data_IF_566551557052
#
_entry.id   IF_566551557052
#
_cell.length_a   1.000
_cell.length_b   1.000
_cell.length_c   1.000
_cell.angle_alpha   90.00
_cell.angle_beta   90.00
_cell.angle_gamma   90.00
#
_symmetry.space_group_name_H-M   'P 1'
#
loop_
_entity.id
_entity.type
_entity.pdbx_description
1 polymer ?
#
# COMPACT_ATOMS: atom_id res chain seq x y z
N UNK A 1 -1.99 -1.70 20.34
CA UNK A 1 -0.57 -1.64 19.98
C UNK A 1 -0.19 -0.91 21.26
N UNK A 2 0.69 -0.83 21.73
CA UNK A 2 1.16 0.01 23.21
C UNK A 2 2.26 0.90 22.30
N UNK A 3 2.60 0.79 21.67
CA UNK A 3 4.01 1.19 20.83
C UNK A 3 3.64 2.78 19.77
N UNK A 4 1.89 2.79 19.45
CA UNK A 4 1.54 3.71 18.63
C UNK A 4 0.83 4.43 19.97
N UNK A 5 1.14 5.39 20.66
CA UNK A 5 0.45 6.40 21.16
C UNK A 5 -0.39 7.24 20.83
N UNK A 6 0.24 7.96 20.06
CA UNK A 6 -0.33 9.20 19.00
C UNK A 6 -1.68 8.86 18.70
N UNK A 7 -2.72 9.67 17.90
CA UNK A 7 -3.71 9.30 17.56
C UNK A 7 -3.30 9.49 15.73
N UNK A 8 -4.38 8.63 15.09
CA UNK A 8 -4.00 8.40 13.74
C UNK A 8 -3.67 9.64 12.91
N UNK A 9 -3.96 11.04 13.11
CA UNK A 9 -4.04 11.82 12.34
C UNK A 9 -2.37 12.51 12.27
N UNK A 10 -1.78 12.44 13.57
CA UNK A 10 -0.33 12.32 13.87
C UNK A 10 0.37 11.72 12.88
N UNK A 11 0.21 10.36 12.47
CA UNK A 11 1.26 9.42 11.79
C UNK A 11 1.18 9.25 10.41
N UNK A 12 -0.21 10.78 9.91
CA UNK A 12 -0.51 11.05 8.64
C UNK A 12 -0.95 9.43 7.39
N UNK A 13 -0.60 10.02 6.11
CA UNK A 13 -0.76 8.79 5.53
C UNK A 13 -0.03 7.80 5.35
N UNK A 14 1.44 8.02 5.84
CA UNK A 14 2.91 7.01 6.34
C UNK A 14 2.12 5.93 6.60
N UNK A 15 1.23 6.41 8.09
CA UNK A 15 1.34 4.86 8.79
C UNK A 15 0.30 4.04 7.94
N UNK A 16 -0.47 4.31 6.69
CA UNK A 16 -0.44 3.21 5.34
C UNK A 16 0.39 1.82 5.37
N UNK A 17 1.84 2.42 5.13
CA UNK A 17 2.81 2.28 4.54
C UNK A 17 4.13 1.37 5.43
N UNK A 18 3.22 1.99 7.12
CA UNK A 18 4.34 1.26 7.94
C UNK A 18 5.51 2.48 8.80
N UNK A 19 4.78 3.63 8.52
CA UNK A 19 6.02 4.51 8.91
C UNK A 19 6.13 4.78 10.40
N UNK A 20 5.24 3.97 11.45
CA UNK A 20 5.39 4.38 12.74
C UNK A 20 6.07 3.17 13.49
N UNK A 21 6.64 3.43 14.23
CA UNK A 21 7.36 2.69 15.55
C UNK A 21 6.81 1.52 15.50
N UNK A 22 7.22 0.25 15.80
CA UNK A 22 6.22 -0.66 16.72
C UNK A 22 7.64 -1.93 16.93
N UNK A 23 7.32 -2.64 18.39
CA UNK A 23 8.17 -3.48 18.59
C UNK A 23 7.75 -4.80 17.87
N UNK A 24 8.87 -5.72 18.05
CA UNK A 24 8.77 -7.10 16.89
C UNK A 24 7.46 -7.84 17.78
N UNK A 25 7.81 -7.87 18.84
CA UNK A 25 6.43 -8.96 20.01
C UNK A 25 5.10 -8.31 19.52
N UNK A 26 4.92 -7.12 19.82
CA UNK A 26 3.57 -6.23 19.15
C UNK A 26 3.35 -6.63 18.08
N UNK A 27 4.37 -6.54 17.26
CA UNK A 27 3.96 -7.07 15.37
C UNK A 27 3.86 -8.50 15.15
N UNK A 28 4.47 -9.26 15.80
CA UNK A 28 4.09 -10.57 16.29
C UNK A 28 2.78 -11.21 16.59
N UNK A 29 2.44 -10.23 17.58
CA UNK A 29 1.27 -10.68 17.81
C UNK A 29 -0.24 -10.30 17.26
N UNK A 30 0.10 -8.86 16.18
CA UNK A 30 -0.94 -8.69 15.73
C UNK A 30 -1.24 -8.99 14.62
N UNK A 31 0.22 -9.91 13.69
CA UNK A 31 0.36 -11.40 12.65
C UNK A 31 -0.44 -12.64 13.19
N UNK A 32 -0.13 -13.09 14.41
CA UNK A 32 -0.49 -14.15 15.41
C UNK A 32 -2.18 -13.48 15.37
N UNK A 33 -2.69 -12.90 15.58
CA UNK A 33 -3.95 -12.56 15.77
C UNK A 33 -4.47 -12.70 14.09
N UNK A 34 -3.99 -12.34 13.31
CA UNK A 34 -4.42 -12.88 11.60
C UNK A 34 -4.02 -14.32 11.30
N UNK A 35 -3.46 -15.08 11.92
CA UNK A 35 -3.47 -15.96 11.98
C UNK A 35 -4.76 -17.25 12.77
N UNK A 36 -4.39 -16.65 13.82
CA UNK A 36 -6.11 -16.67 14.38
C UNK A 36 -7.31 -16.39 14.36
N UNK A 37 -7.35 -15.48 12.99
CA UNK A 37 -8.56 -15.69 12.40
C UNK A 37 -9.63 -14.06 12.64
N UNK A 38 -8.59 -13.45 13.43
CA UNK A 38 -9.28 -11.92 14.48
C UNK A 38 -9.00 -12.08 15.26
N UNK A 39 -8.95 -13.57 16.17
CA UNK A 39 -8.55 -13.82 17.08
C UNK A 39 -8.07 -12.78 18.10
N UNK A 40 -7.96 -11.98 18.76
CA UNK A 40 -6.44 -11.02 19.56
C UNK A 40 -6.47 -12.12 21.31
N UNK A 41 -4.82 -12.53 21.34
CA UNK A 41 -4.43 -13.03 22.33
C UNK A 41 -3.44 -11.88 23.22
N UNK A 42 -3.68 -11.94 24.38
CA UNK A 42 -2.58 -11.45 24.73
C UNK A 42 -0.96 -12.69 25.09
N UNK A 43 0.04 -11.81 24.98
CA UNK A 43 1.31 -12.71 24.66
C UNK A 43 1.39 -13.48 26.05
N UNK A 44 2.13 -14.48 25.91
CA UNK A 44 1.95 -15.24 27.57
C UNK A 44 3.10 -15.92 27.48
N UNK A 45 4.62 -15.52 27.93
CA UNK A 45 5.63 -16.79 27.94
C UNK A 45 5.43 -17.57 29.13
N UNK A 46 4.18 -18.03 29.98
CA UNK A 46 4.38 -18.86 30.06
C UNK A 46 3.74 -20.21 29.69
N UNK A 47 3.78 -21.52 29.34
CA UNK A 47 3.07 -22.55 29.15
C UNK A 47 2.10 -22.90 29.93
N UNK A 48 0.76 -23.54 29.14
CA UNK A 48 -0.48 -24.11 30.32
C UNK A 48 -0.97 -22.55 31.41
N UNK A 49 -0.67 -21.68 31.29
CA UNK A 49 -1.59 -20.58 32.12
C UNK A 49 -2.97 -20.75 31.43
N UNK A 50 -3.64 -21.42 32.36
CA UNK A 50 -5.39 -21.21 32.26
C UNK A 50 -5.81 -19.44 31.58
N UNK A 51 -5.81 -18.88 30.14
CA UNK A 51 -6.04 -17.47 30.13
C UNK A 51 -7.62 -17.61 30.70
N UNK A 52 -8.03 -16.49 31.62
CA UNK A 52 -9.31 -16.15 31.12
C UNK A 52 -9.76 -16.17 30.11
N UNK A 53 -10.80 -17.18 29.79
CA UNK A 53 -11.98 -16.37 28.55
C UNK A 53 -12.18 -15.15 28.67
N UNK A 54 -10.76 -14.33 28.25
CA UNK A 54 -11.74 -12.91 28.00
C UNK A 54 -13.01 -12.54 26.90
N UNK A 55 -14.03 -11.80 27.61
CA UNK A 55 -15.03 -11.89 27.21
C UNK A 55 -14.69 -11.18 25.75
N UNK A 56 -14.50 -12.13 24.61
CA UNK A 56 -14.45 -11.91 23.00
C UNK A 56 -15.77 -10.96 22.51
N UNK A 57 -15.96 -10.29 22.53
CA UNK A 57 -17.04 -9.50 22.68
C UNK A 57 -17.05 -9.74 21.14
N UNK A 58 -16.17 -9.31 20.41
CA UNK A 58 -16.13 -9.18 19.28
C UNK A 58 -14.88 -9.43 18.53
N UNK A 59 -14.22 -10.38 17.37
CA UNK A 59 -12.91 -10.42 16.71
C UNK A 59 -12.07 -8.92 16.47
N UNK A 60 -11.00 -8.86 16.84
CA UNK A 60 -10.28 -7.50 16.71
C UNK A 60 -10.29 -7.45 14.55
N UNK A 61 -10.64 -8.58 13.91
CA UNK A 61 -10.84 -8.42 12.44
C UNK A 61 -11.88 -9.46 12.19
N UNK A 62 -12.21 -8.99 11.33
CA UNK A 62 -13.12 -10.21 10.82
C UNK A 62 -12.70 -11.53 10.57
N UNK A 63 -12.98 -12.54 10.46
CA UNK A 63 -12.79 -14.23 10.11
C UNK A 63 -12.16 -13.91 8.49
N UNK A 64 -13.77 -13.53 7.86
CA UNK A 64 -13.53 -13.44 6.07
C UNK A 64 -11.97 -12.73 5.83
N UNK A 65 -11.66 -11.38 6.23
CA UNK A 65 -10.83 -10.72 5.93
C UNK A 65 -9.45 -10.87 6.41
N UNK A 66 -9.52 -11.61 7.27
CA UNK A 66 -8.44 -12.48 7.85
C UNK A 66 -7.93 -13.54 6.64
N UNK A 67 -8.61 -14.09 6.27
CA UNK A 67 -8.59 -15.51 5.20
C UNK A 67 -7.83 -15.04 4.09
N UNK A 68 -8.77 -13.71 3.57
CA UNK A 68 -8.28 -12.91 2.08
C UNK A 68 -6.84 -12.11 2.49
N UNK A 69 -6.62 -11.89 3.31
CA UNK A 69 -5.16 -11.49 3.73
C UNK A 69 -4.35 -12.50 3.59
N UNK A 70 -4.25 -13.52 4.43
CA UNK A 70 -3.41 -14.88 4.08
C UNK A 70 -3.70 -15.28 2.68
N UNK A 71 -4.68 -15.40 2.06
CA UNK A 71 -4.73 -16.21 0.45
C UNK A 71 -3.79 -14.91 0.00
N UNK A 72 -4.14 -13.42 0.02
CA UNK A 72 -2.92 -12.47 -0.92
C UNK A 72 -1.68 -12.73 -0.45
N UNK A 73 -1.38 -12.77 0.83
CA UNK A 73 0.06 -12.89 0.86
C UNK A 73 0.82 -13.99 1.55
N UNK A 74 0.35 -15.56 0.81
CA UNK A 74 0.50 -16.95 0.35
C UNK A 74 0.96 -16.97 -0.80
N UNK A 75 0.28 -16.27 -1.49
CA UNK A 75 0.57 -16.38 -3.40
C UNK A 75 1.98 -15.81 -3.78
N UNK A 76 2.48 -16.49 -3.99
CA UNK A 76 3.74 -16.85 -4.91
C UNK A 76 4.16 -15.98 -5.97
N UNK A 77 2.96 -16.32 -6.70
CA UNK A 77 2.96 -16.24 -8.21
C UNK A 77 3.04 -14.44 -8.44
N UNK A 78 2.22 -13.99 -7.14
CA UNK A 78 1.63 -12.28 -7.46
C UNK A 78 3.07 -11.88 -6.77
N UNK A 79 3.86 -12.31 -6.14
CA UNK A 79 5.37 -12.10 -5.58
C UNK A 79 6.00 -11.81 -6.10
N UNK A 80 6.14 -12.78 -7.14
CA UNK A 80 7.46 -13.10 -8.45
C UNK A 80 7.92 -11.89 -8.70
N UNK A 81 7.43 -10.83 -9.55
CA UNK A 81 7.61 -9.76 -9.95
C UNK A 81 8.57 -9.31 -9.05
N UNK A 82 8.17 -8.81 -7.52
CA UNK A 82 8.85 -7.45 -7.01
C UNK A 82 10.32 -8.55 -6.57
N UNK A 83 9.77 -10.17 -6.26
CA UNK A 83 10.89 -10.78 -4.96
C UNK A 83 11.94 -11.89 -6.19
N UNK A 84 11.48 -11.78 -7.20
CA UNK A 84 11.90 -13.23 -7.92
C UNK A 84 11.27 -14.65 -7.86
N UNK A 85 11.23 -15.44 -8.45
CA UNK A 85 10.65 -16.75 -8.76
C UNK A 85 11.27 -17.91 -7.46
N UNK A 86 12.35 -17.02 -6.61
CA UNK A 86 13.39 -18.21 -6.32
C UNK A 86 13.68 -17.59 -4.47
N UNK A 87 13.01 -16.41 -4.27
CA UNK A 87 13.40 -15.63 -3.08
C UNK A 87 13.22 -16.53 -1.75
N UNK A 88 13.64 -15.77 -0.70
CA UNK A 88 13.39 -16.55 0.62
C UNK A 88 11.86 -16.34 1.28
N UNK A 89 10.72 -16.06 0.70
CA UNK A 89 9.82 -15.87 0.84
C UNK A 89 8.94 -17.34 -0.11
N UNK A 90 9.34 -17.98 -0.91
CA UNK A 90 8.99 -19.28 -1.32
C UNK A 90 9.05 -20.52 -0.13
N UNK A 91 7.95 -21.19 -0.14
CA UNK A 91 8.17 -22.50 0.62
C UNK A 91 7.34 -23.21 0.12
N UNK A 92 7.87 -24.96 0.12
CA UNK A 92 7.16 -25.61 -0.29
C UNK A 92 5.86 -25.97 -0.08
N UNK A 93 5.19 -25.36 1.16
CA UNK A 93 4.06 -25.08 1.99
C UNK A 93 3.23 -23.94 1.68
N UNK A 94 1.74 -23.45 2.25
CA UNK A 94 1.53 -22.08 1.87
C UNK A 94 2.13 -21.37 3.52
N UNK A 95 2.71 -20.49 2.87
CA UNK A 95 3.09 -19.20 4.31
C UNK A 95 2.46 -17.80 3.35
N UNK A 96 1.82 -17.16 4.35
CA UNK A 96 1.42 -16.01 4.26
C UNK A 96 2.79 -14.74 4.93
N UNK A 97 3.20 -14.54 3.82
CA UNK A 97 4.58 -13.58 3.83
C UNK A 97 4.38 -12.14 3.94
N UNK A 98 5.16 -11.37 4.73
CA UNK A 98 5.15 -9.91 4.62
C UNK A 98 6.73 -9.23 4.91
N UNK A 99 7.19 -8.79 4.01
CA UNK A 99 8.41 -8.12 4.59
C UNK A 99 8.09 -6.60 4.36
N UNK A 100 9.05 -5.34 5.29
CA UNK A 100 9.21 -4.44 5.70
C UNK A 100 10.72 -3.80 5.68
N UNK A 101 10.82 -2.61 4.68
CA UNK A 101 12.73 -2.34 4.62
C UNK A 101 12.09 -1.04 4.87
N UNK A 102 12.93 -0.14 6.12
CA UNK A 102 12.91 1.51 6.23
C UNK A 102 13.37 2.06 5.48
N UNK A 103 13.53 3.64 5.54
CA UNK A 103 14.60 4.48 4.88
C UNK A 103 16.15 3.93 5.05
N UNK A 104 16.43 4.17 4.28
CA UNK A 104 18.24 3.92 4.11
C UNK A 104 18.66 2.66 4.81
N UNK A 105 17.22 1.32 4.24
CA UNK A 105 17.86 0.29 4.84
C UNK A 105 18.64 0.37 6.26
N UNK A 106 17.60 0.61 7.24
CA UNK A 106 17.87 0.93 8.66
C UNK A 106 17.18 -0.19 9.38
N UNK A 107 16.33 -0.53 8.89
CA UNK A 107 14.94 -1.53 9.75
C UNK A 107 14.80 -2.54 8.50
N UNK A 108 15.20 -3.44 8.62
CA UNK A 108 14.53 -5.09 7.93
C UNK A 108 13.68 -5.92 8.52
N UNK A 109 12.47 -6.28 8.26
CA UNK A 109 11.64 -6.73 8.75
C UNK A 109 10.80 -7.78 7.86
N UNK A 110 10.94 -9.19 8.64
CA UNK A 110 9.97 -10.22 7.57
C UNK A 110 8.97 -10.90 8.67
N UNK A 111 8.08 -11.55 8.64
CA UNK A 111 6.69 -11.81 9.12
C UNK A 111 6.41 -13.39 8.36
N UNK A 112 6.44 -14.25 8.71
CA UNK A 112 5.53 -15.24 7.94
C UNK A 112 4.44 -16.36 9.04
N UNK A 113 3.55 -16.51 8.80
CA UNK A 113 2.30 -17.16 9.43
C UNK A 113 1.61 -18.18 9.09
N UNK A 114 1.19 -19.18 9.72
CA UNK A 114 0.47 -20.14 8.77
C UNK A 114 -0.87 -20.12 10.62
N UNK A 115 -1.28 -21.56 10.26
CA UNK A 115 -2.18 -21.89 11.53
C UNK A 115 -2.08 -22.11 12.33
N UNK A 116 -0.66 -22.75 12.55
CA UNK A 116 0.15 -22.99 13.42
C UNK A 116 1.19 -22.55 14.26
N UNK A 117 2.02 -21.72 13.48
CA UNK A 117 3.29 -20.82 13.66
C UNK A 117 3.15 -19.32 13.26
N UNK A 118 3.32 -18.24 14.03
CA UNK A 118 3.89 -17.04 13.44
C UNK A 118 5.55 -16.83 13.72
N UNK A 119 6.23 -16.48 12.99
CA UNK A 119 7.68 -16.17 12.71
C UNK A 119 8.14 -14.61 12.38
N UNK A 120 7.97 -14.17 13.10
CA UNK A 120 8.71 -12.39 12.74
C UNK A 120 10.25 -12.59 13.26
N UNK A 121 11.21 -11.38 12.35
CA UNK A 121 12.18 -11.26 12.25
C UNK A 121 12.59 -9.77 12.14
N UNK A 122 12.95 -9.39 13.00
CA UNK A 122 13.83 -8.02 12.58
C UNK A 122 15.55 -8.15 12.22
N UNK A 123 15.98 -7.28 11.21
CA UNK A 123 17.17 -7.08 10.89
C UNK A 123 17.89 -5.78 11.43
N UNK A 124 18.98 -5.25 11.99
CA UNK A 124 18.94 -3.76 11.80
C UNK A 124 19.89 -3.51 12.83
N UNK A 125 20.75 -2.17 12.48
CA UNK A 125 21.61 -1.82 14.10
C UNK A 125 20.76 -1.37 15.30
N UNK A 126 20.98 -1.71 16.02
CA UNK A 126 20.32 -1.08 17.37
C UNK A 126 20.45 0.44 18.05
N UNK A 127 21.81 1.24 17.09
CA UNK A 127 21.65 2.56 17.33
C UNK A 127 21.32 2.89 16.16
N UNK A 128 20.09 2.32 15.43
CA UNK A 128 19.59 3.23 14.21
C UNK A 128 20.93 3.65 12.81
N UNK A 129 21.67 2.74 12.74
CA UNK A 129 22.70 3.18 11.88
C UNK A 129 21.82 2.64 10.40
N UNK A 130 22.39 2.95 9.06
CA UNK A 130 21.56 2.24 8.07
C UNK A 130 22.71 1.20 7.72
N UNK A 131 22.12 -0.12 7.04
CA UNK A 131 22.52 -1.15 6.36
C UNK A 131 23.09 -1.20 5.16
N UNK A 132 24.27 -1.76 4.99
CA UNK A 132 24.42 -1.64 3.41
C UNK A 132 23.53 -2.45 2.56
N UNK A 133 22.55 -2.13 1.39
CA UNK A 133 22.08 -2.47 0.68
C UNK A 133 21.04 -3.82 1.03
N UNK A 134 20.87 -4.21 2.30
CA UNK A 134 20.07 -5.16 2.79
C UNK A 134 18.74 -4.60 2.97
N UNK A 135 17.97 -5.44 2.18
CA UNK A 135 16.53 -5.14 2.51
C UNK A 135 15.94 -6.22 3.20
N UNK A 136 14.31 -6.12 3.69
CA UNK A 136 13.48 -7.02 4.28
C UNK A 136 13.62 -8.38 3.56
N UNK A 137 13.50 -8.31 2.38
CA UNK A 137 13.64 -9.93 1.82
C UNK A 137 15.29 -11.01 1.58
N UNK A 138 16.39 -10.04 1.47
CA UNK A 138 17.63 -10.64 1.61
C UNK A 138 18.20 -10.60 3.11
N UNK A 139 17.92 -9.72 4.19
CA UNK A 139 18.28 -9.68 5.56
C UNK A 139 17.39 -10.45 6.14
N UNK A 140 16.28 -10.14 6.41
CA UNK A 140 15.26 -10.94 7.87
C UNK A 140 14.65 -12.19 7.01
N UNK A 141 14.60 -12.23 6.08
CA UNK A 141 13.18 -12.83 5.24
C UNK A 141 14.22 -14.43 5.08
N UNK A 142 15.68 -14.33 5.03
CA UNK A 142 15.94 -16.02 5.29
C UNK A 142 15.82 -16.71 6.83
N UNK A 143 16.20 -15.82 7.34
CA UNK A 143 15.87 -15.96 8.91
C UNK A 143 14.91 -16.68 9.36
N UNK A 144 13.83 -16.01 8.66
CA UNK A 144 11.97 -16.38 9.12
C UNK A 144 11.91 -17.52 8.33
N UNK A 145 12.44 -17.86 6.93
CA UNK A 145 12.45 -18.66 5.97
C UNK A 145 12.65 -20.28 7.07
N UNK A 146 14.39 -20.06 7.24
CA UNK A 146 14.80 -21.21 7.97
C UNK A 146 14.03 -21.48 9.48
N UNK A 147 13.44 -20.46 10.00
CA UNK A 147 12.91 -21.44 11.32
C UNK A 147 11.81 -21.64 10.79
N UNK A 148 11.06 -20.86 9.79
CA UNK A 148 9.26 -21.41 9.79
C UNK A 148 9.64 -23.15 8.97
N UNK A 149 10.40 -22.88 8.30
CA UNK A 149 10.71 -24.43 7.39
C UNK A 149 11.34 -25.57 8.51
N UNK A 150 11.95 -25.31 9.65
CA UNK A 150 12.11 -26.30 10.97
C UNK A 150 10.55 -26.36 11.49
N UNK A 151 10.27 -25.22 11.59
CA UNK A 151 8.94 -25.90 12.47
C UNK A 151 7.97 -26.80 11.82
N UNK A 152 7.57 -26.63 10.68
CA UNK A 152 6.80 -27.17 9.74
C UNK A 152 7.38 -28.38 9.83
N UNK A 153 8.11 -28.81 9.19
CA UNK A 153 9.14 -30.40 9.46
C UNK A 153 8.81 -31.36 10.49
N UNK A 154 8.65 -30.41 11.76
CA UNK A 154 8.41 -30.86 12.93
C UNK A 154 7.61 -31.40 13.32
N UNK A 155 6.45 -30.06 13.30
CA UNK A 155 5.25 -30.76 13.80
C UNK A 155 4.01 -30.84 12.69
N UNK A 156 4.14 -30.54 11.47
CA UNK A 156 3.33 -30.98 10.47
C UNK A 156 3.03 -29.33 9.61
N UNK A 157 2.29 -29.16 8.88
CA UNK A 157 1.55 -28.24 8.25
C UNK A 157 0.00 -28.55 7.97
N UNK A 158 -0.81 -27.31 8.27
CA UNK A 158 -2.02 -26.93 7.42
C UNK A 158 -2.17 -25.89 7.14
N UNK A 159 -3.43 -25.55 6.65
CA UNK A 159 -3.66 -24.10 6.12
C UNK A 159 -5.24 -23.72 6.68
N UNK A 160 -5.85 -22.67 5.90
CA UNK A 160 -6.76 -22.09 6.41
C UNK A 160 -7.77 -22.26 5.77
N UNK A 161 -8.63 -22.90 6.42
CA UNK A 161 -9.88 -23.40 5.48
C UNK A 161 -10.76 -22.10 5.35
N UNK A 162 -10.88 -22.15 3.77
CA UNK A 162 -11.86 -20.96 3.19
C UNK A 162 -13.24 -21.08 3.86
N UNK A 163 -13.18 -19.60 4.34
CA UNK A 163 -14.67 -19.45 5.43
C UNK A 163 -15.79 -19.25 3.91
N UNK A 164 -17.12 -19.71 4.74
CA UNK A 164 -18.72 -19.81 3.80
C UNK A 164 -18.59 -18.26 2.96
N UNK A 165 -18.35 -17.22 4.09
CA UNK A 165 -18.22 -15.60 3.78
C UNK A 165 -17.30 -15.48 2.66
N UNK A 166 -16.33 -16.38 1.77
CA UNK A 166 -15.84 -15.81 0.82
C UNK A 166 -16.22 -16.44 -0.50
N UNK A 167 -16.46 -15.98 -1.56
CA UNK A 167 -17.33 -15.78 -2.64
C UNK A 167 -16.14 -15.90 -4.08
N UNK A 168 -16.61 -16.53 -5.45
CA UNK A 168 -15.31 -16.11 -6.18
C UNK A 168 -16.24 -15.55 -7.56
N UNK A 169 -15.23 -14.29 -7.57
CA UNK A 169 -16.28 -13.37 -8.94
C UNK A 169 -15.66 -13.24 -10.03
N UNK A 170 -16.42 -13.47 -10.99
CA UNK A 170 -15.79 -12.81 -12.76
C UNK A 170 -15.22 -11.17 -12.26
N UNK A 171 -14.23 -11.06 -12.57
CA UNK A 171 -13.87 -9.22 -12.74
C UNK A 171 -12.79 -8.73 -14.19
N UNK A 172 -13.29 -7.52 -14.66
CA UNK A 172 -12.14 -7.55 -15.32
C UNK A 172 -11.03 -6.77 -14.69
N UNK A 173 -9.83 -7.16 -15.65
CA UNK A 173 -8.84 -7.06 -15.07
C UNK A 173 -8.34 -5.70 -14.71
N UNK A 174 -8.87 -5.25 -15.48
CA UNK A 174 -8.34 -2.86 -15.73
C UNK A 174 -9.61 -2.24 -14.71
N UNK A 175 -10.66 -2.97 -14.92
CA UNK A 175 -11.57 -1.85 -14.11
C UNK A 175 -11.58 -2.94 -12.51
N UNK A 176 -11.88 -3.95 -12.21
CA UNK A 176 -11.78 -4.81 -11.33
C UNK A 176 -13.21 -4.83 -10.95
N UNK A 177 -14.41 -4.44 -11.83
CA UNK A 177 -15.39 -4.63 -11.57
C UNK A 177 -16.27 -5.87 -12.47
N UNK A 178 -17.30 -6.65 -11.51
CA UNK A 178 -17.72 -7.50 -12.19
C UNK A 178 -18.64 -7.16 -13.63
N UNK A 179 -18.25 -8.09 -14.89
CA UNK A 179 -18.69 -7.43 -16.01
C UNK A 179 -20.34 -7.96 -16.34
N UNK A 180 -20.80 -7.35 -16.91
CA UNK A 180 -22.31 -7.42 -17.40
C UNK A 180 -22.57 -9.00 -18.16
N UNK A 181 -21.57 -8.81 -18.90
CA UNK A 181 -21.81 -10.20 -20.04
C UNK A 181 -20.37 -11.16 -19.77
N UNK A 182 -20.31 -12.50 -20.00
CA UNK A 182 -19.64 -12.90 -19.98
C UNK A 182 -18.35 -12.77 -20.86
N UNK A 183 -16.84 -12.57 -20.23
CA UNK A 183 -15.72 -11.81 -21.22
C UNK A 183 -14.76 -13.27 -21.35
N UNK A 184 -13.75 -13.26 -22.52
CA UNK A 184 -13.02 -14.02 -22.56
C UNK A 184 -11.34 -13.41 -21.64
N UNK A 185 -11.61 -12.16 -21.32
CA UNK A 185 -10.80 -11.78 -20.59
C UNK A 185 -11.08 -11.46 -18.95
N UNK A 186 -12.00 -12.40 -18.69
CA UNK A 186 -12.25 -11.57 -17.32
C UNK A 186 -11.38 -12.60 -16.01
N UNK A 187 -11.06 -12.27 -15.16
CA UNK A 187 -10.27 -13.15 -14.27
C UNK A 187 -10.90 -13.39 -12.80
N UNK A 188 -10.85 -14.84 -12.57
CA UNK A 188 -11.96 -14.57 -11.42
C UNK A 188 -10.64 -14.48 -10.02
N UNK A 189 -12.05 -13.53 -9.13
CA UNK A 189 -10.83 -13.10 -7.86
C UNK A 189 -11.95 -13.92 -6.57
N UNK A 190 -11.48 -13.33 -5.47
CA UNK A 190 -12.04 -13.86 -4.23
C UNK A 190 -12.46 -12.55 -3.42
N UNK A 191 -13.62 -12.76 -2.90
CA UNK A 191 -14.68 -11.36 -2.39
C UNK A 191 -14.87 -11.85 -1.32
N UNK A 192 -14.51 -10.85 -0.01
CA UNK A 192 -16.05 -11.48 1.15
C UNK A 192 -17.90 -10.81 0.43
N UNK A 193 -18.32 -11.51 0.60
CA UNK A 193 -19.47 -12.18 0.18
C UNK A 193 -20.29 -10.52 0.33
N UNK A 194 -20.40 -10.15 1.14
CA UNK A 194 -20.70 -8.48 1.76
C UNK A 194 -20.37 -7.69 1.06
N UNK A 195 -19.09 -7.24 0.34
CA UNK A 195 -18.78 -6.78 -0.38
C UNK A 195 -18.59 -7.26 -1.87
N UNK A 196 -19.15 -7.55 -2.54
CA UNK A 196 -18.97 -7.86 -4.18
C UNK A 196 -18.29 -6.75 -4.82
N UNK A 197 -17.59 -7.09 -5.55
CA UNK A 197 -16.97 -6.05 -6.84
C UNK A 197 -18.51 -5.89 -7.20
N UNK A 198 -18.17 -3.94 -7.53
CA UNK A 198 -18.99 -3.26 -8.10
C UNK A 198 -19.51 -4.02 -9.43
N UNK A 199 -20.46 -4.01 -10.77
CA UNK A 199 -20.75 -3.93 -12.11
C UNK A 199 -20.48 -3.18 -12.96
N UNK A 200 -19.59 -3.43 -14.09
CA UNK A 200 -19.39 -2.84 -15.15
C UNK A 200 -20.19 -1.52 -15.30
N UNK A 201 -19.39 -0.65 -15.55
CA UNK A 201 -21.02 0.25 -16.52
C UNK A 201 -20.26 1.03 -17.69
N UNK A 202 -21.54 1.15 -18.38
CA UNK A 202 -20.64 2.31 -19.82
C UNK A 202 -20.22 3.14 -19.95
N UNK A 203 -20.09 3.71 -18.86
CA UNK A 203 -19.33 4.89 -18.48
C UNK A 203 -17.67 4.92 -17.61
N UNK A 204 -17.44 3.15 -17.72
CA UNK A 204 -16.30 2.93 -17.37
C UNK A 204 -15.12 2.89 -18.54
N UNK A 205 -15.77 3.10 -19.97
CA UNK A 205 -15.13 2.67 -21.52
C UNK A 205 -15.48 3.88 -22.31
N UNK A 206 -14.63 4.49 -22.85
CA UNK A 206 -15.01 5.68 -24.33
C UNK A 206 -15.48 4.79 -25.23
N UNK A 207 -16.04 5.59 -26.29
CA UNK A 207 -16.43 5.26 -27.76
C UNK A 207 -15.49 4.21 -28.23
N UNK A 208 -14.10 3.91 -27.81
CA UNK A 208 -13.35 3.41 -28.34
C UNK A 208 -13.33 1.74 -28.31
N UNK A 209 -13.91 2.04 -26.54
CA UNK A 209 -14.21 0.25 -25.72
C UNK A 209 -12.57 0.73 -25.17
N UNK A 210 -12.09 1.38 -25.13
CA UNK A 210 -10.62 1.68 -23.68
C UNK A 210 -11.33 2.05 -22.42
N UNK A 211 -10.82 1.67 -21.11
CA UNK A 211 -10.78 1.64 -19.98
C UNK A 211 -10.82 3.33 -20.01
N UNK A 212 -11.51 3.91 -19.15
CA UNK A 212 -11.52 4.92 -18.40
C UNK A 212 -10.37 4.86 -17.21
N UNK A 213 -9.56 5.45 -16.79
CA UNK A 213 -8.74 5.79 -15.71
C UNK A 213 -8.72 6.67 -15.10
N UNK A 214 -8.99 7.15 -13.99
CA UNK A 214 -9.17 8.34 -12.67
C UNK A 214 -7.61 8.72 -12.73
N UNK A 215 -7.47 10.19 -12.66
CA UNK A 215 -6.73 10.97 -12.49
C UNK A 215 -5.17 10.86 -11.86
N UNK A 216 -5.76 9.81 -11.16
CA UNK A 216 -4.82 9.31 -10.03
C UNK A 216 -2.95 8.46 -11.38
N UNK A 217 -3.87 8.09 -12.25
CA UNK A 217 -2.75 7.19 -13.37
C UNK A 217 -2.26 8.26 -14.47
N UNK A 218 -2.42 9.61 -14.17
CA UNK A 218 -1.98 10.28 -15.14
C UNK A 218 -0.81 10.09 -15.49
N UNK A 219 0.36 10.83 -14.43
CA UNK A 219 1.91 10.45 -14.75
C UNK A 219 1.97 9.03 -15.14
N UNK A 220 1.34 7.78 -14.80
CA UNK A 220 2.05 6.24 -15.30
C UNK A 220 1.04 7.02 -16.94
N UNK A 221 0.18 6.85 -17.28
CA UNK A 221 -0.36 7.28 -18.37
C UNK A 221 0.68 7.37 -19.40
N UNK A 222 1.11 8.80 -19.07
CA UNK A 222 2.32 9.19 -19.79
C UNK A 222 3.71 8.83 -19.92
N UNK A 223 3.96 7.46 -18.91
CA UNK A 223 5.15 7.20 -19.02
C UNK A 223 5.38 5.95 -20.03
N UNK A 224 6.87 5.44 -20.65
CA UNK A 224 7.07 4.42 -21.44
C UNK A 224 6.77 3.30 -20.95
N UNK A 225 6.60 3.15 -19.49
CA UNK A 225 6.27 2.13 -19.11
C UNK A 225 4.80 1.76 -18.79
N UNK A 226 3.62 2.66 -19.86
CA UNK A 226 2.57 2.22 -19.91
C UNK A 226 2.35 1.52 -21.40
N UNK A 227 2.55 -0.25 -21.00
CA UNK A 227 1.81 -0.84 -22.02
C UNK A 227 0.51 -1.60 -22.45
N UNK A 228 0.10 0.04 -21.46
CA UNK A 228 -1.99 -0.59 -22.00
C UNK A 228 -2.04 0.66 -22.68
N UNK A 229 -1.55 1.48 -23.59
CA UNK A 229 -1.71 2.43 -24.29
C UNK A 229 -3.02 2.70 -25.34
N UNK A 230 -2.84 1.25 -25.33
CA UNK A 230 -4.31 0.99 -26.56
C UNK A 230 -5.42 0.94 -25.61
N UNK A 231 -5.35 0.38 -24.08
CA UNK A 231 -6.59 -0.78 -23.76
C UNK A 231 -7.08 0.57 -22.59
N UNK A 232 -6.69 1.66 -22.35
CA UNK A 232 -6.73 2.33 -21.39
C UNK A 232 -6.81 3.90 -21.52
N UNK A 233 -7.66 4.83 -21.46
CA UNK A 233 -7.86 6.26 -21.67
C UNK A 233 -8.11 6.99 -19.80
N UNK A 234 -7.40 8.39 -19.97
CA UNK A 234 -7.93 9.12 -18.65
C UNK A 234 -9.58 9.81 -18.60
N UNK A 235 -10.27 9.45 -18.39
CA UNK A 235 -11.57 9.57 -17.91
C UNK A 235 -11.67 11.07 -18.27
N UNK A 236 -10.93 12.00 -17.89
CA UNK A 236 -10.88 13.77 -18.10
C UNK A 236 -9.87 13.77 -19.01
N UNK A 237 -9.88 13.13 -20.03
CA UNK A 237 -8.24 13.71 -21.12
C UNK A 237 -8.31 14.90 -21.66
N UNK A 238 -8.66 15.94 -21.51
CA UNK A 238 -9.44 17.08 -22.03
C UNK A 238 -9.65 18.40 -21.34
N UNK A 239 -10.11 17.89 -19.86
CA UNK A 239 -10.23 18.89 -19.08
C UNK A 239 -9.32 19.01 -17.84
N UNK A 240 -8.59 20.38 -17.43
CA UNK A 240 -7.36 20.70 -16.76
C UNK A 240 -7.58 20.53 -15.28
N UNK A 241 -7.12 20.11 -14.59
CA UNK A 241 -7.47 19.73 -13.44
C UNK A 241 -5.81 19.28 -12.48
N UNK A 242 -5.82 19.29 -10.79
CA UNK A 242 -4.84 19.48 -10.26
C UNK A 242 -4.69 18.07 -9.73
N UNK A 243 -3.34 17.25 -10.30
CA UNK A 243 -3.20 15.88 -9.45
C UNK A 243 -2.82 15.94 -8.37
N UNK A 244 -1.54 16.97 -8.38
CA UNK A 244 -0.66 16.93 -7.21
C UNK A 244 -0.29 18.75 -6.93
N UNK A 245 -0.31 19.15 -6.02
CA UNK A 245 -0.64 18.93 -4.43
C UNK A 245 -2.39 18.65 -4.59
N UNK A 246 -3.22 17.65 -4.00
CA UNK A 246 -4.43 17.74 -3.33
C UNK A 246 -4.67 18.85 -2.79
N UNK A 247 -5.92 19.18 -2.32
CA UNK A 247 -6.70 20.28 -1.59
C UNK A 247 -6.60 19.74 -0.03
N UNK A 248 -5.99 21.03 0.43
CA UNK A 248 -5.65 20.57 2.01
C UNK A 248 -4.52 19.97 2.03
N UNK A 249 -3.77 19.43 1.38
CA UNK A 249 -2.48 18.90 1.82
C UNK A 249 -1.47 19.60 2.28
N UNK A 250 -0.58 18.95 3.19
CA UNK A 250 0.23 19.44 4.63
C UNK A 250 1.50 19.21 3.97
N UNK A 251 2.70 19.68 3.93
CA UNK A 251 3.87 19.55 3.60
C UNK A 251 4.90 19.73 4.96
N UNK A 252 5.45 18.95 5.00
CA UNK A 252 6.59 19.64 6.48
C UNK A 252 7.58 19.57 5.28
N UNK A 253 8.40 20.85 6.05
CA UNK A 253 9.89 21.04 4.91
C UNK A 253 11.08 21.35 6.81
N UNK A 254 12.09 20.26 6.54
CA UNK A 254 12.67 19.94 7.24
C UNK A 254 14.16 20.66 7.22
N UNK A 255 14.81 21.47 7.56
CA UNK A 255 15.96 22.41 7.32
C UNK A 255 16.93 21.35 6.92
N UNK A 256 16.75 20.14 7.31
CA UNK A 256 18.41 19.37 7.18
C UNK A 256 18.16 18.75 5.85
N UNK A 257 17.06 18.99 5.43
CA UNK A 257 16.51 17.90 4.15
C UNK A 257 16.15 18.59 2.96
N UNK A 258 17.02 19.18 2.16
CA UNK A 258 17.26 20.62 1.09
C UNK A 258 15.63 19.82 0.08
N UNK A 259 15.51 18.85 -0.50
CA UNK A 259 14.33 18.13 -0.57
C UNK A 259 12.93 18.31 -0.36
N UNK A 260 13.30 18.58 1.07
CA UNK A 260 11.58 18.64 1.50
C UNK A 260 11.30 20.43 1.14
N UNK A 261 12.14 20.92 0.90
CA UNK A 261 11.41 22.12 0.18
C UNK A 261 10.65 22.82 -0.84
N UNK A 262 10.32 21.02 -1.28
CA UNK A 262 10.26 21.73 -2.90
C UNK A 262 8.62 20.68 -2.88
N UNK A 263 7.92 21.47 -3.40
CA UNK A 263 5.97 20.66 -3.39
C UNK A 263 5.70 20.32 -4.80
N UNK A 264 6.08 18.83 -5.30
CA UNK A 264 5.48 18.43 -6.49
C UNK A 264 4.24 19.47 -6.96
N UNK A 265 3.97 19.82 -8.35
CA UNK A 265 3.13 20.09 -8.85
C UNK A 265 3.31 19.68 -10.05
N UNK A 266 1.53 18.42 -10.47
CA UNK A 266 1.54 17.84 -11.33
C UNK A 266 -0.22 18.21 -11.66
N UNK A 267 -0.17 18.63 -13.12
CA UNK A 267 -1.49 18.92 -13.43
C UNK A 267 -2.11 18.16 -14.51
N UNK A 268 -3.06 17.55 -14.99
CA UNK A 268 -3.49 16.98 -15.98
C UNK A 268 -4.60 17.77 -16.93
N UNK A 269 -4.39 17.77 -18.30
CA UNK A 269 -5.60 17.84 -19.72
C UNK A 269 -5.31 19.42 -19.87
N UNK A 270 -3.82 19.73 -19.96
CA UNK A 270 -2.97 20.84 -20.54
C UNK A 270 -1.91 20.73 -21.19
N UNK A 271 -1.68 21.02 -22.21
CA UNK A 271 -0.23 20.80 -22.81
C UNK A 271 0.90 22.02 -21.97
N UNK A 272 0.48 22.84 -21.85
CA UNK A 272 1.76 23.98 -21.78
C UNK A 272 1.08 24.78 -20.06
N UNK A 273 1.23 24.44 -19.11
CA UNK A 273 0.80 24.52 -17.81
C UNK A 273 1.48 26.12 -17.49
N UNK A 274 0.69 27.31 -17.32
CA UNK A 274 1.12 28.85 -16.65
C UNK A 274 1.32 28.16 -14.68
N UNK A 275 1.73 27.84 -14.32
CA UNK A 275 1.92 28.41 -12.65
C UNK A 275 1.89 29.72 -11.82
N UNK A 276 0.98 29.36 -11.32
CA UNK A 276 0.50 31.42 -10.18
C UNK A 276 0.23 30.89 -8.91
N UNK A 277 0.98 31.55 -7.68
CA UNK A 277 0.85 31.83 -6.45
C UNK A 277 1.25 33.16 -6.38
N UNK A 278 0.43 33.97 -5.42
CA UNK A 278 0.69 35.04 -4.93
C UNK A 278 2.08 35.17 -3.76
N UNK A 279 1.92 33.61 -3.10
CA UNK A 279 2.88 33.48 -1.70
C UNK A 279 4.13 32.22 -2.12
N UNK A 280 4.40 31.60 -3.40
CA UNK A 280 4.93 30.59 -3.47
C UNK A 280 5.50 31.28 -4.70
N UNK A 281 7.20 31.00 -4.69
CA UNK A 281 7.98 31.02 -6.35
C UNK A 281 8.28 29.44 -6.77
N UNK A 282 8.13 29.48 -8.04
CA UNK A 282 8.48 28.19 -8.54
C UNK A 282 9.45 27.91 -9.31
N UNK A 283 10.19 26.03 -9.32
CA UNK A 283 11.29 25.84 -10.02
C UNK A 283 10.69 25.04 -10.77
N UNK A 284 11.56 24.84 -12.25
CA UNK A 284 11.97 24.10 -13.22
C UNK A 284 13.26 23.01 -12.40
N UNK A 285 12.90 21.45 -12.52
CA UNK A 285 13.99 20.55 -12.10
C UNK A 285 13.59 19.44 -13.01
N UNK A 286 14.72 18.61 -13.83
CA UNK A 286 14.19 18.08 -14.42
C UNK A 286 13.04 17.39 -15.20
N UNK A 287 12.74 18.60 -15.99
CA UNK A 287 11.53 18.52 -16.73
C UNK A 287 10.03 18.41 -16.04
N UNK A 288 9.76 18.63 -14.49
CA UNK A 288 8.87 19.08 -13.84
C UNK A 288 9.00 20.60 -13.09
N UNK A 289 7.90 21.02 -12.97
CA UNK A 289 7.48 21.72 -12.24
C UNK A 289 7.13 22.01 -10.44
N UNK A 290 7.70 22.71 -9.67
CA UNK A 290 7.77 22.49 -7.87
C UNK A 290 7.33 23.83 -7.66
N UNK A 291 6.46 23.93 -6.67
CA UNK A 291 6.46 25.02 -5.84
C UNK A 291 7.53 25.08 -4.85
N UNK A 292 8.45 26.17 -4.30
CA UNK A 292 9.42 26.35 -3.23
C UNK A 292 8.84 26.52 -2.06
N UNK A 293 8.69 25.71 -1.31
CA UNK A 293 7.68 25.66 0.25
C UNK A 293 8.25 26.68 1.08
N UNK A 294 7.17 27.95 1.52
CA UNK A 294 7.45 28.69 2.87
C UNK A 294 6.49 28.32 3.73
N UNK A 295 6.36 28.39 4.79
CA UNK A 295 5.66 28.47 5.93
C UNK A 295 3.93 29.15 5.69
N UNK A 296 3.44 28.33 6.29
CA UNK A 296 1.98 29.17 6.11
C UNK A 296 0.49 28.17 5.03
N UNK A 297 -0.38 28.92 4.45
CA UNK A 297 -1.39 28.26 3.63
C UNK A 297 -1.12 29.24 2.46
N UNK A 298 -1.34 28.04 1.52
CA UNK A 298 -0.78 28.91 0.24
C UNK A 298 -1.51 28.57 -1.17
N UNK A 299 -2.29 29.71 -1.95
CA UNK A 299 -2.92 28.78 -2.97
C UNK A 299 -2.22 28.61 -4.30
N UNK A 300 -2.42 27.17 -5.15
CA UNK A 300 -1.59 27.53 -6.01
C UNK A 300 -2.72 27.50 -7.52
N UNK A 301 -2.28 28.09 -8.36
CA UNK A 301 -3.17 28.07 -9.98
C UNK A 301 -2.46 27.26 -11.00
N UNK A 302 -3.29 26.65 -11.58
CA UNK A 302 -2.72 25.98 -12.97
C UNK A 302 -3.54 26.68 -13.74
N UNK A 303 -2.94 27.49 -14.88
CA UNK A 303 -3.61 27.76 -16.43
C UNK A 303 -3.12 27.22 -17.22
N UNK A 304 -4.19 26.27 -18.33
CA UNK A 304 -3.59 26.20 -19.57
C UNK A 304 -4.15 27.40 -20.55
N UNK A 305 -3.01 28.06 -21.40
CA UNK A 305 -3.18 29.22 -22.31
C UNK A 305 -4.07 28.77 -23.47
N UNK A 306 -3.49 27.51 -23.92
CA UNK A 306 -4.25 27.00 -25.13
C UNK A 306 -5.89 27.25 -25.06
N UNK A 307 -6.20 26.66 -23.61
CA UNK A 307 -7.66 25.86 -23.84
C UNK A 307 -8.31 27.20 -22.68
N UNK A 308 -7.67 28.03 -22.04
CA UNK A 308 -8.19 29.07 -21.61
C UNK A 308 -8.55 28.09 -20.08
N UNK A 309 -8.82 27.04 -19.34
CA UNK A 309 -8.98 26.20 -18.41
C UNK A 309 -7.88 27.21 -17.11
N UNK A 310 -8.50 26.85 -16.25
CA UNK A 310 -8.11 27.64 -15.02
C UNK A 310 -8.35 26.71 -13.71
N UNK A 311 -7.48 26.41 -12.79
CA UNK A 311 -8.11 25.37 -11.66
C UNK A 311 -6.63 25.84 -10.63
N UNK A 312 -7.38 25.93 -9.25
CA UNK A 312 -6.37 26.20 -8.14
C UNK A 312 -7.12 25.40 -6.71
N UNK A 313 -6.18 24.90 -6.39
CA UNK A 313 -5.46 24.17 -5.32
C UNK A 313 -5.13 24.81 -3.67
N UNK A 314 -5.25 24.58 -2.16
CA UNK A 314 -4.47 24.99 -1.68
C UNK A 314 -3.71 23.73 -0.85
N UNK A 315 -2.26 24.71 -0.23
CA UNK A 315 -1.57 23.65 0.36
C UNK A 315 -1.33 24.51 1.84
N UNK A 316 -1.17 23.62 3.05
CA UNK A 316 -0.07 24.28 4.13
C UNK A 316 0.99 23.34 4.47
N UNK A 317 1.89 24.48 4.55
CA UNK A 317 3.61 24.13 4.83
C UNK A 317 3.72 24.69 5.95
N UNK A 318 4.34 23.61 6.78
CA UNK A 318 4.78 23.84 8.71
C UNK A 318 6.26 23.15 8.66
N UNK A 319 6.84 23.73 9.24
CA UNK A 319 8.21 23.48 9.99
C UNK A 319 8.07 22.53 10.33
N UNK A 320 9.30 21.92 10.55
CA UNK A 320 9.41 20.65 11.59
C UNK A 320 10.79 20.71 12.86
#
# INVERSE_FOLDING_TARGET
VTTLPKPPDEYGLGLTIGNAEVSLLELANLYATLARMGEWRTVSLRPNVQRPTSNVQRPAVQRDLCWLIADMLSDNAARTPSFGANSALRFNFPVACKTGTSTDFRDNWAVGYTPEFTVAVWVGNFNGSPMREVSGVTGAAPIMHDVMDHLHRRFGTTWFERPPGIVERAVHPLTGRAPGLARADAVVEKFAAQNPPPSERTDDYDSAGRVKLGEEYTEWTATADNQLHDRVVLADAGRLHLVSPQPGSTFLVDPDVPSSSLVPLVASGGSRLIWESRTLSFREQAGRTFAVAVEGRHNITARDPESGQVVTTWVVVKAL
#
